data_IF_939503937354
#
_entry.id   IF_939503937354
#
_cell.length_a   1.000
_cell.length_b   1.000
_cell.length_c   1.000
_cell.angle_alpha   90.00
_cell.angle_beta   90.00
_cell.angle_gamma   90.00
#
_symmetry.space_group_name_H-M   'P 1'
#
loop_
_entity.id
_entity.type
_entity.pdbx_description
1 polymer ?
#
# COMPACT_ATOMS: atom_id res chain seq x y z
N UNK A 1 -52.02 -22.58 59.20
CA UNK A 1 -51.02 -22.78 58.72
C UNK A 1 -50.84 -22.93 57.48
N UNK A 2 -49.43 -21.86 57.44
CA UNK A 2 -49.39 -21.74 55.66
C UNK A 2 -48.04 -21.56 55.82
N UNK A 3 -47.72 -21.51 54.79
CA UNK A 3 -46.28 -21.87 54.18
C UNK A 3 -46.25 -20.88 53.53
N UNK A 4 -45.66 -19.53 53.22
CA UNK A 4 -45.40 -19.23 52.16
C UNK A 4 -44.04 -19.20 51.98
N UNK A 5 -44.06 -18.90 50.52
CA UNK A 5 -42.88 -19.44 49.86
C UNK A 5 -42.16 -18.91 49.23
N UNK A 6 -41.33 -18.08 49.18
CA UNK A 6 -40.57 -17.37 48.85
C UNK A 6 -40.30 -17.65 47.68
N UNK A 7 -40.08 -17.20 46.58
CA UNK A 7 -39.54 -17.52 45.72
C UNK A 7 -38.76 -16.42 45.31
N UNK A 8 -37.56 -16.52 45.10
CA UNK A 8 -36.85 -15.81 44.92
C UNK A 8 -36.07 -15.20 43.54
N UNK A 9 -36.22 -14.24 43.12
CA UNK A 9 -36.11 -14.03 42.21
C UNK A 9 -34.88 -14.10 41.43
N UNK A 10 -34.50 -14.77 40.94
CA UNK A 10 -33.55 -14.04 40.44
C UNK A 10 -33.26 -13.61 38.95
N UNK A 11 -32.89 -13.39 39.08
CA UNK A 11 -32.32 -12.24 38.00
C UNK A 11 -31.56 -12.55 37.59
N UNK A 12 -30.74 -12.71 36.64
CA UNK A 12 -30.11 -12.70 35.88
C UNK A 12 -29.74 -11.70 34.61
N UNK A 13 -29.09 -11.60 35.32
CA UNK A 13 -28.69 -10.51 34.98
C UNK A 13 -27.72 -10.98 33.40
N UNK A 14 -27.65 -10.87 33.01
CA UNK A 14 -27.11 -11.22 32.16
C UNK A 14 -26.28 -10.00 31.13
N UNK A 15 -25.82 -10.33 31.18
CA UNK A 15 -25.59 -9.11 30.94
C UNK A 15 -24.64 -8.82 29.92
N UNK A 16 -24.43 -8.85 28.86
CA UNK A 16 -23.49 -8.24 28.82
C UNK A 16 -22.75 -7.91 28.31
N UNK A 17 -22.31 -8.04 28.11
CA UNK A 17 -21.35 -7.71 27.61
C UNK A 17 -21.17 -7.77 26.71
N UNK A 18 -20.83 -7.85 25.86
CA UNK A 18 -20.30 -7.71 25.07
C UNK A 18 -19.79 -6.57 24.57
N UNK A 19 -20.29 -5.75 24.48
CA UNK A 19 -19.20 -4.61 24.18
C UNK A 19 -18.66 -4.67 24.04
N UNK A 20 -17.86 -4.81 24.13
CA UNK A 20 -16.53 -4.58 24.18
C UNK A 20 -16.26 -4.49 23.12
N UNK A 21 -16.18 -5.09 22.54
CA UNK A 21 -15.88 -4.89 21.31
C UNK A 21 -14.94 -3.92 20.81
N UNK A 22 -15.16 -3.15 20.32
CA UNK A 22 -14.99 -2.52 19.60
C UNK A 22 -14.23 -1.84 20.20
N UNK A 23 -14.01 -1.54 21.02
CA UNK A 23 -12.90 -0.30 21.23
C UNK A 23 -11.69 -0.75 21.02
N UNK A 24 -11.63 -1.63 21.21
CA UNK A 24 -10.30 -1.52 21.04
C UNK A 24 -9.72 -1.64 20.18
N UNK A 25 -10.00 -2.11 19.03
CA UNK A 25 -9.73 -0.98 17.76
C UNK A 25 -8.85 -0.32 17.95
N UNK A 26 -9.57 0.78 18.23
CA UNK A 26 -9.12 1.98 18.20
C UNK A 26 -7.63 2.31 18.76
N UNK A 27 -7.46 1.82 19.80
CA UNK A 27 -6.28 2.10 20.02
C UNK A 27 -5.07 1.78 19.21
N UNK A 28 -4.58 1.38 18.13
CA UNK A 28 -4.17 1.34 17.94
C UNK A 28 -3.60 2.14 16.89
N UNK A 29 -4.77 3.12 16.41
CA UNK A 29 -4.19 3.78 15.67
C UNK A 29 -3.30 4.89 16.58
N UNK A 30 -3.59 5.15 16.79
CA UNK A 30 -2.74 6.45 17.80
C UNK A 30 -1.25 6.41 17.69
N UNK A 31 -0.74 5.32 17.33
CA UNK A 31 0.72 5.46 17.21
C UNK A 31 1.31 6.29 16.17
N UNK A 32 1.49 7.25 16.23
CA UNK A 32 2.38 7.53 14.93
C UNK A 32 3.78 7.96 15.38
N UNK A 33 4.32 7.50 15.72
CA UNK A 33 5.75 8.04 16.17
C UNK A 33 6.47 6.33 15.57
N UNK A 34 7.92 6.74 15.68
CA UNK A 34 8.81 6.01 15.19
C UNK A 34 8.61 4.44 15.29
N UNK A 35 8.25 3.78 16.46
CA UNK A 35 8.24 2.58 16.59
C UNK A 35 6.69 2.11 16.30
N UNK A 36 5.40 3.11 16.16
CA UNK A 36 4.76 2.89 15.61
C UNK A 36 4.26 2.22 14.31
N UNK A 37 2.67 1.88 13.70
CA UNK A 37 2.16 1.62 12.39
C UNK A 37 2.47 2.25 11.58
N UNK A 38 3.44 1.78 10.61
CA UNK A 38 2.99 2.77 9.33
C UNK A 38 1.56 3.35 8.81
N UNK A 39 1.85 4.47 8.67
CA UNK A 39 0.51 4.97 8.13
C UNK A 39 0.84 5.50 6.42
N UNK A 40 0.42 4.54 5.37
CA UNK A 40 0.93 5.17 3.86
C UNK A 40 -0.06 5.87 3.05
N UNK A 41 0.54 6.21 2.24
CA UNK A 41 -0.35 6.97 1.34
C UNK A 41 0.12 7.09 -0.19
N UNK A 42 -0.24 6.55 -1.41
CA UNK A 42 0.60 6.72 -2.45
C UNK A 42 0.02 7.90 -3.40
N UNK A 43 0.94 8.52 -3.14
CA UNK A 43 0.64 10.24 -4.29
C UNK A 43 0.95 9.93 -5.74
N UNK A 44 0.51 10.69 -6.91
CA UNK A 44 1.26 10.84 -8.21
C UNK A 44 1.39 9.93 -8.66
N UNK A 45 0.74 8.17 -8.53
CA UNK A 45 1.17 7.28 -9.62
C UNK A 45 0.76 7.04 -10.91
N UNK A 46 1.92 7.21 -11.56
CA UNK A 46 1.71 7.39 -12.87
C UNK A 46 2.24 5.92 -13.74
N UNK A 47 1.71 5.65 -14.82
CA UNK A 47 2.85 4.90 -15.82
C UNK A 47 2.97 5.33 -17.23
N UNK A 48 3.77 6.12 -17.56
CA UNK A 48 4.51 7.02 -19.29
C UNK A 48 3.93 5.45 -20.14
N UNK A 49 3.64 6.12 -21.32
CA UNK A 49 3.04 5.01 -22.12
C UNK A 49 4.77 4.05 -22.82
N UNK A 50 4.88 2.61 -22.71
CA UNK A 50 5.82 2.67 -23.00
C UNK A 50 6.30 2.41 -24.67
N UNK A 51 7.69 3.05 -24.78
CA UNK A 51 8.15 3.26 -26.03
C UNK A 51 7.61 2.82 -27.67
N UNK A 52 7.73 1.40 -27.18
CA UNK A 52 7.34 0.67 -28.49
C UNK A 52 6.76 -0.85 -27.96
N UNK A 53 5.60 -0.73 -28.60
CA UNK A 53 4.95 -2.05 -28.63
C UNK A 53 5.89 -3.11 -27.87
N UNK A 54 5.11 -3.91 -26.89
CA UNK A 54 5.79 -4.90 -26.21
C UNK A 54 6.81 -4.85 -25.48
N UNK A 55 7.06 -3.30 -25.65
CA UNK A 55 8.56 -2.79 -24.65
C UNK A 55 7.95 -2.46 -22.98
N UNK A 56 9.50 -2.46 -22.47
CA UNK A 56 8.84 -2.71 -20.60
C UNK A 56 8.34 -1.26 -20.49
N UNK A 57 7.78 -1.52 -19.45
CA UNK A 57 7.01 -0.32 -18.77
C UNK A 57 7.50 0.12 -17.60
N UNK A 58 7.62 1.44 -17.23
CA UNK A 58 8.91 2.19 -15.67
C UNK A 58 7.19 2.70 -15.02
N UNK A 59 7.11 2.62 -13.92
CA UNK A 59 5.92 2.91 -12.84
C UNK A 59 6.91 3.71 -12.18
N UNK A 60 5.70 4.67 -11.56
CA UNK A 60 6.26 5.81 -10.78
C UNK A 60 5.40 6.42 -9.80
N UNK A 61 5.94 6.17 -8.20
CA UNK A 61 4.98 6.90 -7.47
C UNK A 61 5.60 7.31 -6.16
N UNK A 62 4.61 8.25 -5.54
CA UNK A 62 5.66 8.39 -3.95
C UNK A 62 4.92 7.94 -3.07
N UNK A 63 5.54 7.30 -2.00
CA UNK A 63 5.23 6.62 -0.87
C UNK A 63 5.03 7.16 0.33
N UNK A 64 4.05 8.11 1.04
CA UNK A 64 4.13 9.32 2.26
C UNK A 64 3.88 8.42 3.49
N UNK A 65 4.69 8.14 4.06
CA UNK A 65 4.17 7.81 5.30
C UNK A 65 4.30 8.33 6.70
N UNK A 66 3.03 8.98 7.52
CA UNK A 66 3.37 9.60 8.71
C UNK A 66 3.11 8.73 9.92
N UNK A 67 3.39 7.47 9.62
CA UNK A 67 3.85 6.45 10.78
C UNK A 67 5.02 5.71 11.37
N UNK A 68 5.25 4.45 11.19
CA UNK A 68 6.63 4.12 11.78
C UNK A 68 7.06 3.47 10.49
N UNK A 69 8.42 3.09 10.80
CA UNK A 69 8.92 2.66 9.28
C UNK A 69 8.79 1.54 8.82
N UNK A 70 8.36 1.55 7.56
CA UNK A 70 7.73 0.37 7.19
C UNK A 70 9.32 -0.28 5.77
N UNK A 71 9.00 -1.08 4.69
CA UNK A 71 9.96 -1.59 4.04
C UNK A 71 8.98 -2.39 2.83
N UNK A 72 8.96 -1.89 1.20
CA UNK A 72 8.15 -2.13 0.42
C UNK A 72 8.82 -3.30 -0.45
N UNK A 73 8.86 -4.77 -0.53
CA UNK A 73 9.29 -5.76 -0.67
C UNK A 73 9.23 -6.77 -1.67
N UNK A 74 7.79 -6.07 -2.14
CA UNK A 74 7.60 -6.64 -3.69
C UNK A 74 6.95 -5.80 -4.34
N UNK A 75 6.09 -6.14 -5.62
CA UNK A 75 5.40 -5.34 -5.97
C UNK A 75 4.66 -6.76 -7.70
N UNK A 76 3.63 -6.12 -7.51
CA UNK A 76 3.30 -6.91 -8.69
C UNK A 76 1.98 -6.28 -9.71
N UNK A 77 1.72 -7.02 -10.47
CA UNK A 77 0.44 -6.35 -11.56
C UNK A 77 -0.02 -7.89 -12.21
N UNK A 78 -1.88 -7.63 -12.00
CA UNK A 78 -2.39 -8.66 -12.75
C UNK A 78 -2.03 -8.02 -14.36
N UNK A 79 -2.07 -6.95 -14.50
CA UNK A 79 -1.53 -6.68 -16.18
C UNK A 79 -0.40 -6.40 -17.03
N UNK A 80 0.56 -7.73 -15.88
CA UNK A 80 1.47 -7.81 -16.39
C UNK A 80 2.50 -9.01 -15.80
N UNK A 81 3.16 -9.65 -16.17
CA UNK A 81 3.40 -10.90 -16.15
C UNK A 81 5.02 -10.76 -14.96
N UNK A 82 5.29 -9.52 -14.80
CA UNK A 82 6.93 -9.33 -13.88
C UNK A 82 6.63 -8.09 -13.16
N UNK A 83 6.83 -7.77 -12.28
CA UNK A 83 7.17 -6.19 -11.88
C UNK A 83 8.19 -6.43 -11.14
N UNK A 84 9.36 -5.48 -11.12
CA UNK A 84 10.91 -5.54 -10.74
C UNK A 84 11.41 -3.96 -10.16
N UNK A 85 11.79 -4.41 -8.49
CA UNK A 85 12.00 -2.69 -8.53
C UNK A 85 13.69 -2.07 -8.62
N UNK A 86 13.93 -1.00 -9.11
CA UNK A 86 15.21 -0.98 -9.26
C UNK A 86 15.38 0.77 -9.18
N UNK A 87 16.68 0.86 -9.01
CA UNK A 87 17.48 1.94 -8.52
C UNK A 87 18.41 2.42 -9.43
N UNK A 88 18.51 3.85 -9.42
CA UNK A 88 19.39 4.05 -10.89
C UNK A 88 20.50 4.96 -9.91
N UNK A 89 21.97 4.48 -10.49
CA UNK A 89 22.83 5.45 -9.96
C UNK A 89 23.59 5.92 -10.88
N UNK A 90 24.81 6.65 -10.90
CA UNK A 90 25.57 7.70 -12.11
C UNK A 90 25.72 6.89 -12.99
N UNK A 91 26.14 5.57 -12.64
CA UNK A 91 26.68 5.06 -13.70
C UNK A 91 26.20 3.30 -14.68
N UNK A 92 25.24 3.26 -13.67
CA UNK A 92 24.38 1.99 -13.92
C UNK A 92 22.81 2.00 -13.42
N UNK A 93 21.81 0.89 -13.96
CA UNK A 93 20.89 0.79 -13.23
C UNK A 93 20.95 -0.74 -12.39
N UNK A 94 20.44 -0.81 -10.94
CA UNK A 94 20.61 -1.80 -10.42
C UNK A 94 19.04 -2.30 -9.54
N UNK A 95 18.75 -3.56 -9.68
CA UNK A 95 17.43 -4.10 -9.23
C UNK A 95 17.69 -4.29 -8.02
N UNK A 96 17.03 -4.56 -7.29
CA UNK A 96 17.06 -4.10 -5.42
C UNK A 96 15.65 -5.13 -5.05
N UNK A 97 15.74 -5.82 -3.89
CA UNK A 97 14.77 -6.57 -3.78
C UNK A 97 13.69 -5.87 -2.54
N UNK A 98 14.16 -4.53 -2.01
CA UNK A 98 13.36 -3.91 -1.07
C UNK A 98 13.56 -2.88 -1.22
N UNK A 99 12.64 -1.52 -0.82
CA UNK A 99 12.95 -0.33 -0.74
C UNK A 99 12.45 0.34 0.67
N UNK A 100 13.55 0.90 1.93
CA UNK A 100 12.82 1.26 3.04
C UNK A 100 11.80 2.72 2.42
N UNK A 101 10.58 2.18 3.62
CA UNK A 101 10.35 3.77 3.95
C UNK A 101 10.22 4.28 5.02
N UNK A 102 10.94 5.59 5.38
CA UNK A 102 11.33 6.01 6.45
C UNK A 102 9.95 6.16 7.34
N UNK A 103 10.16 6.36 8.31
CA UNK A 103 9.19 6.60 9.54
C UNK A 103 9.19 8.25 9.35
N UNK A 104 7.74 8.74 9.40
CA UNK A 104 7.54 10.36 8.98
C UNK A 104 7.83 10.57 7.80
N UNK A 105 8.47 9.66 6.67
CA UNK A 105 9.42 10.34 5.41
C UNK A 105 8.71 9.43 4.10
N UNK A 106 9.10 9.68 3.02
CA UNK A 106 8.56 9.37 1.64
C UNK A 106 9.94 7.93 1.23
N UNK A 107 9.11 7.24 0.04
CA UNK A 107 9.95 6.85 -0.59
C UNK A 107 9.52 7.11 -2.44
N UNK A 108 10.31 7.62 -2.95
CA UNK A 108 10.26 8.19 -4.22
C UNK A 108 10.24 7.35 -4.90
N UNK A 109 9.75 7.38 -6.42
CA UNK A 109 9.80 6.25 -7.31
C UNK A 109 9.85 7.37 -8.49
N UNK A 110 11.09 8.25 -8.70
CA UNK A 110 10.57 8.88 -10.18
C UNK A 110 11.90 8.74 -11.17
N UNK A 111 11.64 9.51 -11.87
CA UNK A 111 12.48 9.38 -13.01
C UNK A 111 13.92 9.98 -13.09
N UNK A 112 15.01 8.87 -12.60
CA UNK A 112 16.33 9.37 -13.01
C UNK A 112 16.72 8.62 -11.38
N UNK A 113 15.87 8.23 -10.66
CA UNK A 113 16.12 7.87 -9.33
C UNK A 113 15.22 5.85 -8.88
N UNK A 114 14.74 5.47 -8.02
CA UNK A 114 13.78 4.73 -7.79
C UNK A 114 12.93 4.41 -8.86
N UNK A 115 12.86 3.15 -9.27
CA UNK A 115 11.40 2.77 -10.29
C UNK A 115 11.03 1.73 -10.36
N UNK A 116 9.69 1.18 -10.72
CA UNK A 116 9.46 0.52 -11.37
C UNK A 116 9.66 -0.53 -12.30
N UNK A 117 9.91 -1.53 -12.92
CA UNK A 117 10.44 -2.01 -14.70
C UNK A 117 9.06 -2.84 -14.29
N UNK A 118 7.97 -2.76 -15.70
CA UNK A 118 7.03 -3.88 -15.91
C UNK A 118 7.58 -4.79 -16.78
N UNK A 119 7.24 -5.27 -17.11
CA UNK A 119 7.46 -6.24 -18.11
C UNK A 119 6.01 -8.01 -18.51
N UNK A 120 6.31 -7.85 -19.48
CA UNK A 120 5.55 -8.93 -20.08
C UNK A 120 3.98 -8.75 -19.53
N UNK A 121 3.75 -7.61 -20.57
CA UNK A 121 2.69 -6.82 -20.55
C UNK A 121 1.42 -8.41 -20.67
N UNK A 122 -0.28 -8.17 -19.84
CA UNK A 122 -0.85 -9.08 -20.99
C UNK A 122 -1.64 -8.82 -21.76
N UNK A 123 -1.71 -7.20 -21.89
CA UNK A 123 -2.06 -6.38 -22.93
C UNK A 123 -1.06 -5.07 -22.79
N UNK A 124 -0.81 -4.32 -23.80
CA UNK A 124 -0.53 -3.57 -24.37
C UNK A 124 -0.91 -2.18 -23.92
N UNK A 125 -0.55 -1.43 -22.98
CA UNK A 125 -1.20 -0.32 -22.09
C UNK A 125 -1.60 1.15 -23.09
N UNK A 126 -1.92 1.16 -22.66
CA UNK A 126 -2.53 2.79 -23.91
C UNK A 126 -3.00 3.89 -23.08
N UNK A 127 -3.11 4.93 -23.81
CA UNK A 127 -3.61 6.21 -23.17
C UNK A 127 -4.69 5.79 -22.29
N UNK A 128 -4.78 6.71 -21.02
CA UNK A 128 -6.30 6.87 -20.41
C UNK A 128 -6.30 5.32 -19.42
N UNK A 129 -5.49 4.34 -19.75
CA UNK A 129 -6.06 3.34 -18.89
C UNK A 129 -5.37 3.20 -17.64
N UNK A 130 -6.07 2.57 -16.59
CA UNK A 130 -5.78 2.54 -15.20
C UNK A 130 -5.16 0.96 -15.38
N UNK A 131 -4.03 0.99 -14.17
CA UNK A 131 -3.54 -0.62 -14.65
C UNK A 131 -3.47 -0.83 -12.88
N UNK A 132 -3.69 -2.05 -12.54
CA UNK A 132 -3.43 -2.22 -11.09
C UNK A 132 -1.95 -2.20 -10.29
N UNK A 133 -1.68 -2.15 -9.72
CA UNK A 133 -0.08 -2.76 -9.02
C UNK A 133 -0.50 -2.79 -7.64
N UNK A 134 0.13 -3.69 -7.02
CA UNK A 134 0.04 -4.80 -5.58
C UNK A 134 1.45 -4.33 -5.11
N UNK A 135 1.19 -3.27 -4.12
CA UNK A 135 2.80 -2.72 -3.51
C UNK A 135 2.58 -3.87 -2.36
N UNK A 136 3.22 -4.50 -1.92
CA UNK A 136 3.27 -5.64 -0.96
C UNK A 136 4.80 -4.68 0.44
N UNK A 137 4.40 -4.18 1.34
CA UNK A 137 4.84 -3.79 2.36
C UNK A 137 5.40 -4.68 3.75
N UNK A 138 6.13 -4.75 4.03
CA UNK A 138 6.54 -5.99 5.21
C UNK A 138 5.65 -5.27 6.46
N UNK A 139 5.33 -4.31 7.21
CA UNK A 139 4.51 -4.24 7.89
C UNK A 139 2.87 -4.03 7.52
N UNK A 140 2.69 -2.98 6.05
CA UNK A 140 1.35 -2.40 6.21
C UNK A 140 0.40 -3.63 5.03
N UNK A 141 1.61 -4.46 4.51
CA UNK A 141 1.17 -5.51 4.10
C UNK A 141 0.18 -5.32 2.63
N UNK A 142 -0.62 -5.95 1.94
CA UNK A 142 -0.86 -5.30 0.44
C UNK A 142 -1.43 -4.21 0.33
N UNK A 143 -1.43 -3.07 -0.65
CA UNK A 143 -1.70 -1.58 -0.96
C UNK A 143 -2.23 -1.52 -2.20
N UNK A 144 -3.00 -1.81 -2.82
CA UNK A 144 -3.53 -2.36 -4.14
C UNK A 144 -3.63 -0.37 -4.32
N UNK A 145 -2.71 -0.57 -5.99
CA UNK A 145 -2.97 1.14 -6.91
C UNK A 145 -3.63 1.20 -7.71
N UNK A 146 -4.60 2.31 -8.18
CA UNK A 146 -4.92 2.24 -9.60
C UNK A 146 -3.80 3.09 -10.35
N UNK A 147 -3.33 3.23 -11.26
CA UNK A 147 -2.31 3.18 -11.78
C UNK A 147 -2.64 4.28 -12.91
N UNK A 148 -2.68 5.42 -13.51
CA UNK A 148 -3.07 5.74 -14.86
C UNK A 148 -1.57 5.82 -15.89
N UNK A 149 -1.97 5.14 -16.97
CA UNK A 149 -1.35 5.48 -18.25
C UNK A 149 -1.26 6.91 -19.02
N UNK A 150 0.07 7.71 -18.63
CA UNK A 150 0.15 8.95 -19.29
C UNK A 150 1.14 9.07 -20.79
N UNK A 151 0.76 9.93 -21.06
CA UNK A 151 2.41 10.21 -22.43
C UNK A 151 3.58 10.40 -21.72
N UNK A 152 4.32 9.81 -22.86
CA UNK A 152 5.60 9.74 -22.43
C UNK A 152 6.17 11.04 -21.83
N UNK A 153 5.88 12.41 -22.67
CA UNK A 153 6.14 13.45 -21.90
C UNK A 153 5.43 13.89 -20.49
N UNK A 154 4.94 13.09 -19.85
CA UNK A 154 4.19 13.76 -18.69
C UNK A 154 5.04 13.59 -17.46
N UNK A 155 4.99 14.66 -17.18
CA UNK A 155 5.56 15.00 -15.72
C UNK A 155 4.70 15.17 -14.19
N UNK A 156 4.73 14.85 -13.26
CA UNK A 156 4.08 15.27 -12.07
C UNK A 156 3.85 16.50 -11.80
N UNK A 157 2.94 17.42 -11.50
CA UNK A 157 3.07 18.69 -10.66
C UNK A 157 3.02 19.42 -12.23
N UNK A 158 2.99 19.02 -13.21
CA UNK A 158 2.69 20.08 -14.37
C UNK A 158 1.07 20.28 -14.89
#
# INVERSE_FOLDING_TARGET
VSRAFRRGALVGAGLAAALAVGAVAVAHQSSGGPGGAPRLTVADPYIPLPATPDGMGAGYLTVRNSGGADTLVSVSSPAAGSVTMHRSTETSMEQVEQMPVPAGGTLDLARGGAHLMIMDWAKQPALGDELELDLEFAKAGRVVVKVPVKPLTYRPGS
#
